data_IF_851054018031
#
_entry.id   IF_851054018031
#
_cell.length_a   1.000
_cell.length_b   1.000
_cell.length_c   1.000
_cell.angle_alpha   90.00
_cell.angle_beta   90.00
_cell.angle_gamma   90.00
#
_symmetry.space_group_name_H-M   'P 1'
#
loop_
_entity.id
_entity.type
_entity.pdbx_description
1 polymer ?
#
# COMPACT_ATOMS: atom_id res chain seq x y z
N UNK A 1 16.18 30.53 -8.88
CA UNK A 1 15.35 29.46 -9.28
C UNK A 1 16.11 28.38 -8.92
N UNK A 2 15.91 27.19 -9.38
CA UNK A 2 16.57 26.18 -9.73
C UNK A 2 17.90 26.50 -11.28
N UNK A 3 17.28 27.31 -12.39
CA UNK A 3 18.15 27.46 -13.51
C UNK A 3 19.59 28.20 -12.92
N UNK A 4 19.24 28.98 -12.25
CA UNK A 4 20.58 29.87 -11.41
C UNK A 4 21.43 29.18 -10.91
N UNK A 5 21.24 28.22 -10.75
CA UNK A 5 22.45 27.89 -9.76
C UNK A 5 23.49 26.86 -10.50
N UNK A 6 23.65 27.37 -11.65
CA UNK A 6 25.21 26.91 -12.58
C UNK A 6 26.28 27.75 -12.35
N UNK A 7 25.31 29.24 -12.09
CA UNK A 7 26.36 30.71 -11.71
C UNK A 7 26.20 30.87 -10.64
N UNK A 8 25.21 31.12 -9.97
CA UNK A 8 24.88 31.34 -8.41
C UNK A 8 25.77 30.69 -7.42
N UNK A 9 25.88 29.46 -7.49
CA UNK A 9 25.86 28.53 -6.56
C UNK A 9 26.50 26.82 -7.34
N UNK A 10 27.35 26.72 -7.83
CA UNK A 10 28.17 25.52 -8.42
C UNK A 10 28.45 24.20 -7.70
N UNK A 11 28.32 24.20 -6.52
CA UNK A 11 28.35 23.09 -5.59
C UNK A 11 26.81 22.89 -5.95
N UNK A 12 25.96 23.03 -5.01
CA UNK A 12 24.66 22.83 -4.80
C UNK A 12 24.14 22.31 -6.20
N UNK A 13 24.13 23.29 -7.75
CA UNK A 13 24.13 22.22 -8.81
C UNK A 13 24.51 20.86 -9.20
N UNK A 14 26.05 21.06 -8.69
CA UNK A 14 26.14 19.61 -8.80
C UNK A 14 25.56 18.85 -7.55
N UNK A 15 24.97 18.80 -6.59
CA UNK A 15 25.10 17.85 -5.68
C UNK A 15 23.03 17.46 -6.00
N UNK A 16 22.34 18.85 -6.66
CA UNK A 16 21.40 18.28 -7.43
C UNK A 16 20.91 17.81 -8.53
N UNK A 17 22.22 17.70 -9.73
CA UNK A 17 22.65 16.83 -10.62
C UNK A 17 22.96 15.19 -10.01
N UNK A 18 23.75 15.04 -9.24
CA UNK A 18 23.82 13.73 -8.75
C UNK A 18 22.33 13.35 -7.71
N UNK A 19 21.82 13.93 -6.98
CA UNK A 19 20.79 13.48 -6.63
C UNK A 19 19.46 13.16 -8.13
N UNK A 20 19.39 13.95 -9.24
CA UNK A 20 18.54 13.98 -10.02
C UNK A 20 18.68 12.62 -10.55
N UNK A 21 20.22 12.35 -10.90
CA UNK A 21 20.82 11.18 -11.31
C UNK A 21 20.39 9.81 -10.58
N UNK A 22 20.71 10.42 -9.69
CA UNK A 22 20.28 9.11 -8.23
C UNK A 22 18.80 8.27 -8.75
N UNK A 23 17.69 10.10 -8.51
CA UNK A 23 16.50 9.07 -8.76
C UNK A 23 15.64 9.30 -9.76
N UNK A 24 16.58 8.97 -11.33
CA UNK A 24 16.17 8.63 -12.75
C UNK A 24 16.88 7.00 -12.36
N UNK A 25 17.90 6.77 -11.96
CA UNK A 25 18.59 5.57 -12.03
C UNK A 25 17.64 4.77 -11.43
N UNK A 26 17.11 5.35 -9.72
CA UNK A 26 15.60 4.29 -9.07
C UNK A 26 14.49 3.87 -9.81
N UNK A 27 14.41 5.38 -10.76
CA UNK A 27 13.05 5.17 -11.24
C UNK A 27 12.79 4.08 -12.83
N UNK A 28 14.17 3.90 -13.30
CA UNK A 28 14.39 3.18 -14.45
C UNK A 28 14.74 2.07 -14.15
N UNK A 29 15.35 1.61 -12.95
CA UNK A 29 15.81 0.19 -12.21
C UNK A 29 14.45 -0.02 -11.93
N UNK A 30 13.18 0.55 -10.95
CA UNK A 30 12.27 0.09 -10.18
C UNK A 30 11.29 -0.53 -11.67
N UNK A 31 11.23 0.62 -12.46
CA UNK A 31 10.31 0.01 -13.98
C UNK A 31 11.05 -1.04 -14.49
N UNK A 32 12.28 -1.30 -14.87
CA UNK A 32 12.86 -1.62 -16.46
C UNK A 32 13.61 -3.38 -15.60
N UNK A 33 13.88 -3.14 -14.60
CA UNK A 33 14.06 -4.79 -13.86
C UNK A 33 13.36 -5.51 -13.70
N UNK A 34 12.08 -5.79 -14.27
CA UNK A 34 11.41 -7.08 -13.66
C UNK A 34 11.06 -7.28 -12.69
N UNK A 35 11.28 -6.58 -11.63
CA UNK A 35 11.30 -6.78 -10.67
C UNK A 35 9.69 -6.75 -9.29
N UNK A 36 9.54 -5.69 -10.42
CA UNK A 36 8.08 -4.90 -9.42
C UNK A 36 7.13 -4.74 -10.54
N UNK A 37 6.44 -6.10 -11.39
CA UNK A 37 5.69 -5.56 -12.19
C UNK A 37 4.60 -5.31 -11.98
N UNK A 38 4.07 -4.67 -11.11
CA UNK A 38 2.89 -4.79 -10.51
C UNK A 38 2.77 -3.05 -10.08
N UNK A 39 3.32 -2.79 -9.24
CA UNK A 39 3.95 -1.39 -8.28
C UNK A 39 5.05 -0.36 -9.40
N UNK A 40 5.63 -1.09 -10.25
CA UNK A 40 7.14 -0.22 -10.84
C UNK A 40 6.62 0.62 -12.08
N UNK A 41 5.28 0.91 -12.13
CA UNK A 41 3.97 1.85 -12.75
C UNK A 41 3.96 2.99 -12.62
N UNK A 42 3.45 4.12 -13.23
CA UNK A 42 3.03 5.39 -12.78
C UNK A 42 3.97 6.09 -12.37
N UNK A 43 3.52 7.12 -11.18
CA UNK A 43 4.45 7.90 -10.29
C UNK A 43 4.09 6.86 -8.95
N UNK A 44 5.74 6.28 -8.71
CA UNK A 44 6.12 5.01 -8.04
C UNK A 44 6.41 5.29 -6.65
N UNK A 45 5.32 4.68 -6.24
CA UNK A 45 5.42 5.29 -4.75
C UNK A 45 6.63 3.88 -3.58
N UNK A 46 7.74 4.18 -3.20
CA UNK A 46 8.50 3.55 -2.43
C UNK A 46 7.79 2.52 -1.77
N UNK A 47 6.77 2.63 -0.79
CA UNK A 47 6.20 1.57 -0.35
C UNK A 47 5.26 0.53 -0.70
N UNK A 48 5.06 1.13 -2.16
CA UNK A 48 3.94 -0.03 -2.86
C UNK A 48 5.33 -0.93 -3.59
N UNK A 49 6.74 -0.72 -4.10
CA UNK A 49 7.62 -1.82 -4.37
C UNK A 49 7.76 -2.36 -2.89
N UNK A 50 7.98 -2.28 -1.89
CA UNK A 50 8.11 -2.86 -1.12
C UNK A 50 7.25 -3.88 -0.98
N UNK A 51 6.04 -3.23 -0.82
CA UNK A 51 5.12 -4.37 -0.68
C UNK A 51 4.76 -5.62 -1.70
N UNK A 52 5.44 -5.24 -3.06
CA UNK A 52 5.39 -6.13 -3.64
C UNK A 52 6.82 -6.89 -3.99
N UNK A 53 7.60 -6.11 -2.78
CA UNK A 53 8.90 -7.22 -2.88
C UNK A 53 8.50 -8.11 -1.94
N UNK A 54 8.16 -7.50 -0.91
CA UNK A 54 7.95 -8.64 0.69
C UNK A 54 7.04 -9.68 -0.13
N UNK A 55 6.05 -9.67 -0.64
CA UNK A 55 5.30 -10.86 -1.51
C UNK A 55 5.93 -11.66 -2.09
N UNK A 56 6.86 -11.15 -3.25
CA UNK A 56 7.27 -12.05 -4.00
C UNK A 56 8.30 -12.79 -3.09
N UNK A 57 9.32 -11.90 -2.28
CA UNK A 57 10.00 -13.02 -1.45
C UNK A 57 9.12 -14.12 -0.54
N UNK A 58 8.08 -14.10 -0.80
CA UNK A 58 7.34 -14.98 0.80
C UNK A 58 7.64 -16.73 0.15
N UNK A 59 8.04 -17.35 0.86
CA UNK A 59 8.07 -18.50 0.67
C UNK A 59 6.34 -19.52 0.37
N UNK A 60 5.87 -20.51 -0.03
CA UNK A 60 5.04 -20.97 0.05
C UNK A 60 4.23 -21.26 1.64
N UNK A 61 2.97 -21.19 1.76
CA UNK A 61 2.58 -21.29 2.91
C UNK A 61 3.04 -20.04 3.72
N UNK A 62 3.83 -19.28 3.79
CA UNK A 62 4.51 -17.97 4.44
C UNK A 62 3.51 -17.09 4.78
N UNK A 63 3.40 -16.29 5.92
CA UNK A 63 2.66 -15.14 5.80
C UNK A 63 3.78 -13.76 5.67
N UNK A 64 3.27 -12.17 5.71
CA UNK A 64 3.78 -11.22 5.79
C UNK A 64 2.62 -10.21 6.40
N UNK A 65 3.43 -9.44 7.35
CA UNK A 65 2.68 -8.24 7.66
C UNK A 65 3.38 -6.82 7.09
N UNK A 66 2.95 -6.13 6.79
CA UNK A 66 3.51 -4.44 6.81
C UNK A 66 2.67 -3.48 7.15
N UNK A 67 3.54 -2.09 7.90
CA UNK A 67 2.18 -1.02 7.80
C UNK A 67 2.86 -0.16 6.71
N UNK A 68 1.56 0.59 5.71
CA UNK A 68 2.11 1.25 5.41
C UNK A 68 1.06 2.53 4.66
N UNK A 69 1.39 3.38 3.78
CA UNK A 69 -0.03 4.11 3.77
C UNK A 69 -1.04 3.56 3.04
N UNK A 70 -2.41 3.73 3.42
CA UNK A 70 -3.34 3.06 2.78
C UNK A 70 -3.94 3.00 1.11
N UNK A 71 -3.00 4.37 1.07
CA UNK A 71 -3.03 4.08 -0.45
C UNK A 71 -2.83 2.80 -1.60
N UNK A 72 -1.94 1.84 -0.76
CA UNK A 72 -1.89 0.58 -0.86
C UNK A 72 -3.09 -0.22 -1.46
N UNK A 73 -4.33 0.30 -1.09
CA UNK A 73 -5.14 -0.84 -1.15
C UNK A 73 -6.22 0.42 -1.54
N UNK A 74 -6.20 1.52 -1.86
CA UNK A 74 -7.33 2.70 -2.42
C UNK A 74 -6.62 3.56 -3.28
N UNK A 75 -5.70 3.53 -3.71
CA UNK A 75 -5.17 4.72 -4.56
C UNK A 75 -5.11 3.78 -6.18
N UNK A 76 -5.35 4.83 -7.20
CA UNK A 76 -5.01 4.30 -8.21
C UNK A 76 -4.12 3.05 -9.02
N UNK A 77 -2.99 3.81 -9.10
CA UNK A 77 -1.39 3.70 -8.93
C UNK A 77 -1.02 2.09 -8.37
N UNK A 78 -2.10 1.56 -7.24
CA UNK A 78 -1.87 0.68 -6.92
C UNK A 78 -3.06 -0.52 -7.34
N UNK A 79 -3.91 0.03 -7.60
CA UNK A 79 -5.08 -0.99 -8.15
C UNK A 79 -4.46 -2.42 -8.95
N UNK A 80 -3.28 -2.62 -9.71
CA UNK A 80 -3.12 -3.86 -10.27
C UNK A 80 -2.31 -4.74 -9.36
N UNK A 81 -1.74 -4.08 -7.99
CA UNK A 81 -1.03 -5.20 -7.29
C UNK A 81 -2.28 -5.32 -5.90
N UNK A 82 -3.01 -4.35 -5.64
CA UNK A 82 -3.86 -4.79 -5.08
C UNK A 82 -5.04 -5.76 -5.70
N UNK A 83 -5.21 -5.74 -6.49
CA UNK A 83 -6.44 -6.52 -7.59
C UNK A 83 -5.74 -7.99 -7.52
N UNK A 84 -4.46 -7.82 -7.90
CA UNK A 84 -3.93 -9.12 -8.03
C UNK A 84 -3.62 -9.98 -6.67
N UNK A 85 -3.39 -9.15 -5.73
CA UNK A 85 -3.08 -9.89 -4.30
C UNK A 85 -4.85 -10.33 -4.01
N UNK A 86 -6.13 -9.88 -4.43
CA UNK A 86 -7.18 -10.46 -3.66
C UNK A 86 -7.20 -11.26 -4.71
N UNK A 87 -6.93 -11.08 -6.09
CA UNK A 87 -7.52 -12.07 -7.02
C UNK A 87 -6.73 -13.97 -7.24
N UNK A 88 -5.47 -13.40 -6.27
CA UNK A 88 -4.69 -14.94 -6.03
C UNK A 88 -5.27 -15.99 -4.44
N UNK A 89 -6.33 -14.58 -3.65
CA UNK A 89 -6.47 -15.07 -2.65
C UNK A 89 -5.35 -15.01 -1.45
N UNK A 90 -4.52 -14.14 -1.83
CA UNK A 90 -3.37 -13.85 -0.98
C UNK A 90 -3.73 -13.00 0.12
N UNK A 91 -4.56 -11.78 -0.22
CA UNK A 91 -5.02 -11.45 0.85
C UNK A 91 -5.14 -11.30 2.49
N UNK A 92 -4.92 -11.72 3.71
CA UNK A 92 -5.17 -12.42 4.73
C UNK A 92 -5.95 -11.10 5.52
N UNK A 93 -5.85 -10.31 5.57
CA UNK A 93 -6.23 -8.89 6.42
C UNK A 93 -5.56 -7.32 6.05
N UNK A 94 -6.22 -6.60 5.92
CA UNK A 94 -6.19 -5.27 5.89
C UNK A 94 -7.33 -4.31 6.78
N UNK A 95 -6.16 -4.08 7.29
CA UNK A 95 -6.46 -3.50 8.86
C UNK A 95 -6.19 -1.56 8.58
N UNK A 96 -7.25 -0.64 8.14
CA UNK A 96 -7.17 0.95 8.48
C UNK A 96 -7.28 1.39 9.30
N UNK A 97 -6.50 2.55 9.37
CA UNK A 97 -5.89 3.60 10.75
C UNK A 97 -5.73 4.77 10.22
N UNK A 98 -6.31 5.58 11.27
CA UNK A 98 -5.99 6.88 11.21
C UNK A 98 -5.14 7.15 12.65
N UNK A 99 -4.05 8.30 12.32
CA UNK A 99 -3.13 8.38 13.02
C UNK A 99 -3.67 9.32 13.95
N UNK A 100 -4.81 9.75 14.74
CA UNK A 100 -5.60 10.59 15.14
C UNK A 100 -5.31 10.78 16.45
N UNK A 101 -5.08 9.72 17.02
CA UNK A 101 -4.06 9.40 18.71
C UNK A 101 -3.04 9.73 18.90
N UNK A 102 -1.72 9.60 17.70
CA UNK A 102 -0.69 10.31 17.68
C UNK A 102 -0.05 8.55 18.04
N UNK A 103 -0.51 6.87 17.13
CA UNK A 103 0.81 6.39 17.62
C UNK A 103 1.99 6.94 16.76
N UNK A 104 2.27 7.16 15.70
CA UNK A 104 3.33 7.83 15.25
C UNK A 104 3.32 9.25 15.54
N UNK A 105 3.81 9.73 16.65
CA UNK A 105 3.77 11.13 16.99
C UNK A 105 4.72 11.87 15.57
N UNK A 106 5.78 11.48 15.22
CA UNK A 106 6.56 12.28 13.68
C UNK A 106 5.37 12.41 12.71
N UNK A 107 4.65 11.79 12.95
CA UNK A 107 3.82 11.73 11.71
C UNK A 107 2.26 12.90 11.57
N UNK A 108 2.39 13.14 10.42
CA UNK A 108 0.46 13.95 10.85
C UNK A 108 -0.46 13.21 11.32
N UNK A 109 -1.06 13.63 11.41
CA UNK A 109 -2.42 12.62 12.51
C UNK A 109 -3.54 12.60 11.87
N UNK A 110 -3.70 13.28 10.61
CA UNK A 110 -4.36 12.83 9.43
C UNK A 110 -4.07 11.55 8.53
N UNK A 111 -2.66 11.11 8.77
CA UNK A 111 -1.99 10.65 7.74
C UNK A 111 -2.82 9.04 8.19
N UNK A 112 -2.97 8.15 7.02
CA UNK A 112 -3.88 7.51 7.21
C UNK A 112 -2.85 5.85 6.38
N UNK A 113 -2.81 5.20 7.82
CA UNK A 113 -1.98 3.90 7.28
C UNK A 113 -2.95 2.52 7.48
N UNK A 114 -2.25 1.42 6.41
CA UNK A 114 -2.99 0.08 6.96
C UNK A 114 -2.00 -0.97 7.30
N UNK A 115 -2.48 -1.48 8.15
CA UNK A 115 -1.69 -2.97 8.25
C UNK A 115 -2.14 -4.16 7.31
N UNK A 116 -1.19 -4.26 6.29
CA UNK A 116 -1.53 -5.04 5.04
C UNK A 116 -0.95 -6.77 5.48
N UNK A 117 -1.66 -7.46 5.56
CA UNK A 117 -1.26 -9.15 5.92
C UNK A 117 -1.27 -9.50 4.38
N UNK A 118 -0.06 -10.22 3.99
CA UNK A 118 -0.52 -10.97 3.17
C UNK A 118 -0.07 -12.44 3.38
N UNK A 119 -0.44 -13.80 2.75
CA UNK A 119 -0.35 -14.97 2.83
C UNK A 119 -0.03 -15.45 0.88
N UNK A 120 0.70 -16.97 1.25
CA UNK A 120 1.38 -17.12 -0.05
C UNK A 120 1.28 -18.57 0.03
N UNK A 121 -0.32 -18.33 -0.01
CA UNK A 121 -1.29 -19.67 -0.01
C UNK A 121 -2.58 -19.89 -1.44
N UNK A 122 -2.94 -20.58 -1.83
CA UNK A 122 -3.98 -20.21 -2.71
C UNK A 122 -4.99 -21.14 -1.91
N UNK A 123 -5.66 -19.84 -1.05
CA UNK A 123 -7.41 -20.50 -0.57
C UNK A 123 -8.12 -19.43 -0.92
N UNK A 124 -9.54 -19.34 -0.45
CA UNK A 124 -10.39 -19.21 -0.68
C UNK A 124 -10.95 -18.34 0.52
N UNK A 125 -10.14 -18.36 1.86
CA UNK A 125 -10.59 -18.00 2.56
C UNK A 125 -10.84 -16.43 3.36
N UNK A 126 -11.84 -16.02 3.83
CA UNK A 126 -12.22 -14.55 3.82
C UNK A 126 -11.13 -13.95 4.33
N UNK A 127 -10.73 -12.19 3.81
CA UNK A 127 -9.69 -11.89 4.11
C UNK A 127 -10.23 -11.08 5.46
N UNK A 128 -10.00 -10.58 6.49
CA UNK A 128 -10.15 -9.64 7.14
C UNK A 128 -9.98 -8.26 6.88
N UNK A 129 -11.27 -7.03 7.53
CA UNK A 129 -11.06 -6.20 7.23
C UNK A 129 -11.65 -5.44 8.62
N UNK A 130 -11.14 -4.29 8.64
CA UNK A 130 -11.34 -3.01 9.51
C UNK A 130 -10.75 -1.89 9.22
N UNK A 131 -11.67 -0.65 9.11
CA UNK A 131 -11.53 0.56 8.44
C UNK A 131 -11.40 1.89 9.63
N UNK A 132 -10.93 2.66 9.20
CA UNK A 132 -11.38 4.12 10.15
C UNK A 132 -10.82 3.96 11.63
N UNK A 133 -9.93 2.80 12.10
CA UNK A 133 -9.36 2.31 13.51
C UNK A 133 -8.33 3.79 13.76
N UNK A 134 -9.27 4.42 14.80
CA UNK A 134 -7.76 5.60 15.98
C UNK A 134 -6.83 4.95 16.83
N UNK A 135 -7.16 3.13 17.33
CA UNK A 135 -6.26 2.47 17.84
C UNK A 135 -6.72 0.84 17.80
N UNK A 136 -5.46 0.07 18.08
CA UNK A 136 -5.32 -1.30 17.54
C UNK A 136 -6.16 -2.02 18.17
N UNK A 137 -6.67 -1.60 19.88
CA UNK A 137 -8.04 -2.25 20.41
C UNK A 137 -9.41 -1.97 19.45
N UNK A 138 -9.55 -1.04 18.41
CA UNK A 138 -10.74 -1.48 17.39
C UNK A 138 -10.94 -2.45 17.12
N UNK A 139 -9.76 -3.71 17.09
CA UNK A 139 -9.90 -4.91 15.90
C UNK A 139 -10.40 -5.66 17.41
N UNK A 140 -10.65 -5.57 18.68
CA UNK A 140 -11.25 -6.08 19.57
C UNK A 140 -13.09 -6.32 19.37
N UNK A 141 -13.43 -5.19 18.46
CA UNK A 141 -15.01 -5.25 18.66
C UNK A 141 -15.09 -5.89 17.17
N UNK A 142 -16.25 -6.59 17.33
CA UNK A 142 -16.34 -7.69 16.34
C UNK A 142 -17.79 -7.04 15.33
N UNK A 143 -17.89 -5.84 15.68
CA UNK A 143 -18.94 -5.53 14.64
C UNK A 143 -18.02 -4.07 13.81
N UNK A 144 -16.71 -4.10 14.06
CA UNK A 144 -15.98 -3.44 13.41
C UNK A 144 -14.80 -4.29 12.46
N UNK A 145 -14.82 -5.61 12.93
CA UNK A 145 -13.95 -6.61 11.83
C UNK A 145 -15.25 -7.05 11.01
N UNK A 146 -14.79 -7.37 9.73
CA UNK A 146 -15.93 -8.16 8.56
C UNK A 146 -14.88 -8.53 7.70
N UNK A 147 -15.89 -9.57 7.06
CA UNK A 147 -14.49 -10.35 6.56
C UNK A 147 -15.46 -10.25 4.86
N UNK A 148 -14.42 -10.27 4.07
CA UNK A 148 -14.60 -10.67 2.66
C UNK A 148 -13.96 -11.25 1.59
N UNK A 149 -14.89 -12.43 1.19
CA UNK A 149 -13.74 -13.01 0.01
C UNK A 149 -13.71 -12.65 -1.51
N UNK A 150 -12.69 -13.15 -1.98
CA UNK A 150 -12.20 -12.91 -3.14
C UNK A 150 -13.70 -12.59 -4.33
N UNK A 151 -14.99 -13.33 -3.67
CA UNK A 151 -15.95 -13.04 -4.48
C UNK A 151 -16.85 -11.73 -4.15
N UNK A 152 -16.88 -11.91 -3.07
CA UNK A 152 -17.56 -9.94 -2.45
C UNK A 152 -16.66 -9.65 -3.02
N UNK A 153 -15.26 -8.79 -3.44
CA UNK A 153 -14.66 -7.83 -3.53
C UNK A 153 -15.33 -7.80 -5.13
N UNK A 154 -15.30 -8.68 -6.20
CA UNK A 154 -15.29 -8.83 -7.47
C UNK A 154 -16.64 -8.56 -7.41
N UNK A 155 -17.87 -8.56 -6.66
CA UNK A 155 -19.39 -8.10 -6.41
C UNK A 155 -19.06 -6.71 -5.89
N UNK A 156 -18.61 -6.22 -5.02
CA UNK A 156 -18.69 -5.03 -4.42
C UNK A 156 -17.64 -3.86 -5.30
N UNK A 157 -16.54 -4.02 -5.99
CA UNK A 157 -15.54 -3.46 -6.81
C UNK A 157 -15.68 -3.81 -8.02
N UNK A 158 -16.34 -3.48 -9.19
CA UNK A 158 -16.09 -4.21 -10.57
C UNK A 158 -15.16 -3.70 -11.09
N UNK A 159 -15.32 -2.16 -11.30
CA UNK A 159 -14.90 -1.24 -11.63
C UNK A 159 -13.23 -0.81 -11.44
N UNK A 160 -13.16 -0.74 -9.95
CA UNK A 160 -12.41 0.10 -9.52
C UNK A 160 -10.60 -0.52 -8.87
N UNK A 161 -11.14 -1.95 -8.64
CA UNK A 161 -10.40 -3.43 -7.93
C UNK A 161 -9.86 -2.66 -6.83
N UNK A 162 -10.23 -1.66 -6.02
CA UNK A 162 -9.43 -0.88 -4.75
C UNK A 162 -10.43 -2.10 -3.57
N UNK A 163 -10.13 -1.52 -2.47
CA UNK A 163 -10.49 -1.84 -1.12
C UNK A 163 -11.85 -1.27 -1.18
N UNK A 164 -13.15 -1.98 -0.87
CA UNK A 164 -14.21 -1.30 -0.30
C UNK A 164 -14.25 -0.87 1.09
N UNK A 165 -14.31 0.79 1.04
CA UNK A 165 -14.47 1.42 2.27
C UNK A 165 -15.50 1.60 2.92
N UNK A 166 -15.74 0.44 4.13
CA UNK A 166 -17.07 0.39 4.77
C UNK A 166 -16.50 1.59 6.25
N UNK A 167 -17.61 2.13 6.93
CA UNK A 167 -17.46 2.72 8.17
C UNK A 167 -17.87 1.73 9.16
N UNK A 168 -18.90 0.68 8.49
CA UNK A 168 -19.63 -0.25 9.67
C UNK A 168 -19.97 -1.54 8.76
N UNK A 169 -20.24 -2.57 9.48
CA UNK A 169 -20.61 -3.98 9.12
C UNK A 169 -22.25 -3.98 8.04
N UNK A 170 -22.74 -2.66 8.61
CA UNK A 170 -23.97 -2.22 8.43
C UNK A 170 -24.51 -1.72 6.85
N UNK A 171 -24.73 -2.11 6.04
CA UNK A 171 -25.61 -0.88 4.85
C UNK A 171 -26.76 0.05 4.94
N UNK A 172 -27.21 0.75 5.61
CA UNK A 172 -28.89 1.49 5.90
C UNK A 172 -28.87 1.85 4.43
#
# INVERSE_FOLDING_TARGET
MIAELPERNPSLWREYQEALAAAQGQSLFLRESGLYPLTGRGDINTYSVFAERMRALLRPGGRMGIIVPTGIATDDTNKVFFARVVEQGELAALYDFENREGIFPAVDSRMKFSVLVLKKEKDQAPARFAFFLTRPEGLEDPARVFSLTPEDFRLLNPNTKTAPIFRSRRVV
#
